data_IF_741319034689
#
_entry.id   IF_741319034689
#
_cell.length_a   1.000
_cell.length_b   1.000
_cell.length_c   1.000
_cell.angle_alpha   90.00
_cell.angle_beta   90.00
_cell.angle_gamma   90.00
#
_symmetry.space_group_name_H-M   'P 1'
#
loop_
_entity.id
_entity.type
_entity.pdbx_description
1 polymer ?
#
# COMPACT_ATOMS: atom_id res chain seq x y z
N UNK A 1 36.01 -18.51 17.61
CA UNK A 1 34.57 -18.14 16.80
C UNK A 1 33.97 -16.90 17.17
N UNK A 2 35.27 -15.41 16.61
CA UNK A 2 34.09 -14.49 16.73
C UNK A 2 33.13 -14.28 16.21
N UNK A 3 31.89 -14.19 17.08
CA UNK A 3 30.68 -14.09 16.67
C UNK A 3 30.40 -12.23 16.12
N UNK A 4 30.73 -11.83 14.73
CA UNK A 4 30.85 -10.56 14.31
C UNK A 4 29.41 -10.05 14.64
N UNK A 5 28.89 -9.08 15.52
CA UNK A 5 27.76 -8.61 15.54
C UNK A 5 27.61 -7.59 14.49
N UNK A 6 26.80 -8.28 13.52
CA UNK A 6 26.55 -7.33 12.79
C UNK A 6 25.24 -6.18 13.20
N UNK A 7 25.75 -4.64 12.99
CA UNK A 7 24.60 -3.98 14.12
C UNK A 7 23.31 -3.94 13.20
N UNK A 8 22.35 -4.74 14.05
CA UNK A 8 21.14 -4.83 13.71
C UNK A 8 20.29 -3.19 12.84
N UNK A 9 20.74 -3.02 11.49
CA UNK A 9 20.15 -1.33 11.16
C UNK A 9 18.96 -1.76 10.63
N UNK A 10 18.13 -3.32 11.37
CA UNK A 10 16.66 -3.63 11.18
C UNK A 10 15.78 -2.72 11.52
N UNK A 11 14.84 -2.08 10.92
CA UNK A 11 13.79 -1.23 11.44
C UNK A 11 12.66 -1.84 11.17
N UNK A 12 11.56 -1.98 12.25
CA UNK A 12 10.06 -2.19 11.94
C UNK A 12 8.97 -1.75 11.97
N UNK A 13 8.33 -1.48 11.35
CA UNK A 13 6.92 -1.02 11.03
C UNK A 13 5.52 -1.66 11.05
N UNK A 14 5.10 -2.19 12.25
CA UNK A 14 3.56 -2.73 12.26
C UNK A 14 2.26 -2.13 12.17
N UNK A 15 1.54 -1.87 11.40
CA UNK A 15 0.34 -1.46 11.43
C UNK A 15 -0.56 -2.19 10.61
N UNK A 16 -2.27 -1.42 10.72
CA UNK A 16 -3.42 -2.20 10.32
C UNK A 16 -3.99 -1.70 9.11
N UNK A 17 -4.11 -2.42 7.78
CA UNK A 17 -4.47 -2.00 6.63
C UNK A 17 -5.29 -2.69 5.84
N UNK A 18 -6.12 -2.57 5.10
CA UNK A 18 -6.73 -3.54 4.06
C UNK A 18 -7.35 -4.84 4.88
N UNK A 19 -7.77 -4.44 6.00
CA UNK A 19 -8.61 -5.65 7.02
C UNK A 19 -7.41 -6.75 7.30
N UNK A 20 -6.46 -6.41 7.10
CA UNK A 20 -5.22 -7.38 8.32
C UNK A 20 -4.11 -6.69 8.76
N UNK A 21 -3.21 -7.72 9.19
CA UNK A 21 -2.18 -6.85 10.09
C UNK A 21 -0.79 -6.97 9.31
N UNK A 22 0.07 -5.79 8.96
CA UNK A 22 0.96 -5.57 7.69
C UNK A 22 2.16 -5.28 8.92
N UNK A 23 3.30 -5.68 8.05
CA UNK A 23 4.36 -5.40 8.96
C UNK A 23 5.33 -4.70 7.37
N UNK A 24 6.25 -3.62 7.54
CA UNK A 24 7.51 -3.48 6.76
C UNK A 24 8.67 -3.38 7.65
N UNK A 25 9.76 -4.02 6.72
CA UNK A 25 11.25 -4.47 7.54
C UNK A 25 11.67 -3.34 6.56
N UNK A 26 13.18 -2.73 6.92
CA UNK A 26 13.79 -1.57 6.71
C UNK A 26 15.49 -1.99 7.07
N UNK A 27 16.20 -2.24 6.29
CA UNK A 27 17.47 -1.97 6.49
C UNK A 27 18.15 -0.87 6.43
N UNK A 28 18.26 0.20 7.37
CA UNK A 28 18.75 1.64 6.95
C UNK A 28 19.79 2.08 8.09
N UNK A 29 21.11 2.30 7.88
CA UNK A 29 21.86 2.97 9.05
C UNK A 29 21.40 4.02 10.00
N UNK A 30 20.36 4.89 9.24
CA UNK A 30 20.10 5.69 9.76
C UNK A 30 18.95 5.73 10.43
N UNK A 31 18.53 5.68 11.65
CA UNK A 31 17.38 5.29 12.11
C UNK A 31 16.30 6.17 12.01
N UNK A 32 16.51 7.60 12.08
CA UNK A 32 15.51 8.75 11.83
C UNK A 32 14.89 8.83 10.27
N UNK A 33 15.74 8.37 9.50
CA UNK A 33 15.22 8.23 7.90
C UNK A 33 14.80 6.99 8.02
N UNK A 34 15.30 5.86 8.55
CA UNK A 34 14.30 4.76 8.47
C UNK A 34 12.77 4.88 9.24
N UNK A 35 12.68 5.44 9.97
CA UNK A 35 11.25 6.03 10.62
C UNK A 35 10.43 6.64 9.51
N UNK A 36 11.55 7.67 9.27
CA UNK A 36 10.59 8.63 8.01
C UNK A 36 10.08 8.02 6.89
N UNK A 37 10.71 6.80 6.23
CA UNK A 37 10.54 6.22 4.90
C UNK A 37 9.63 5.10 5.02
N UNK A 38 9.33 4.90 6.54
CA UNK A 38 8.53 3.75 6.70
C UNK A 38 6.83 4.17 7.47
N UNK A 39 7.40 5.11 7.74
CA UNK A 39 5.78 6.08 7.88
C UNK A 39 5.28 6.38 6.46
N UNK A 40 6.07 6.56 5.18
CA UNK A 40 6.04 6.94 4.11
C UNK A 40 4.85 5.87 3.63
N UNK A 41 5.79 4.44 3.54
CA UNK A 41 5.47 3.41 3.34
C UNK A 41 4.46 3.31 3.78
N UNK A 42 3.79 2.94 5.22
CA UNK A 42 2.37 2.81 5.66
C UNK A 42 1.13 3.61 5.02
N UNK A 43 1.85 4.95 4.30
CA UNK A 43 0.81 6.25 3.82
C UNK A 43 0.41 5.69 2.06
N UNK A 44 1.73 5.06 2.14
CA UNK A 44 0.97 4.35 0.48
C UNK A 44 -0.34 3.54 0.74
N UNK A 45 -0.45 2.41 1.85
CA UNK A 45 -1.38 1.49 1.57
C UNK A 45 -2.64 2.43 2.28
N UNK A 46 -2.56 3.44 3.10
CA UNK A 46 -3.55 4.06 3.66
C UNK A 46 -4.26 4.89 2.34
N UNK A 47 -3.54 5.39 1.39
CA UNK A 47 -4.09 6.19 0.29
C UNK A 47 -4.43 4.80 -1.11
N UNK A 48 -3.95 3.92 -1.09
CA UNK A 48 -4.57 2.63 -1.00
C UNK A 48 -5.91 2.41 -1.30
N UNK A 49 -5.59 1.86 -0.05
CA UNK A 49 -7.06 2.10 0.74
C UNK A 49 -8.40 2.58 0.93
N UNK A 50 -7.63 3.44 0.67
CA UNK A 50 -8.99 5.09 0.50
C UNK A 50 -9.85 5.15 -0.69
N UNK A 51 -8.86 4.55 -1.57
CA UNK A 51 -9.43 4.34 -3.55
C UNK A 51 -9.95 3.41 -3.30
N UNK A 52 -9.60 2.24 -3.37
CA UNK A 52 -9.28 0.99 -3.94
C UNK A 52 -10.36 -0.39 -3.11
N UNK A 53 -10.67 0.42 -1.35
CA UNK A 53 -11.90 -0.95 -0.89
C UNK A 53 -13.12 -0.42 -1.49
N UNK A 54 -14.09 -2.02 -1.07
CA UNK A 54 -15.28 -1.96 -1.78
C UNK A 54 -16.27 -1.62 -0.56
N UNK A 55 -15.35 -1.54 1.00
CA UNK A 55 -16.16 -1.40 2.34
C UNK A 55 -16.64 0.10 2.44
N UNK A 56 -16.05 1.17 1.69
CA UNK A 56 -16.22 2.44 1.74
C UNK A 56 -16.99 3.04 1.06
N UNK A 57 -18.24 3.73 0.95
CA UNK A 57 -19.21 3.76 -0.49
C UNK A 57 -18.74 5.14 -0.96
N UNK A 58 -17.94 5.95 -0.11
CA UNK A 58 -16.95 7.25 -1.00
C UNK A 58 -15.43 6.71 -1.73
N UNK A 59 -15.66 5.40 -1.36
CA UNK A 59 -14.02 5.15 -2.22
C UNK A 59 -14.08 5.35 -3.62
N UNK A 60 -13.61 5.57 -4.45
CA UNK A 60 -12.94 5.41 -5.62
C UNK A 60 -13.85 3.98 -6.49
N UNK A 61 -13.38 3.20 -6.25
CA UNK A 61 -14.25 1.58 -6.17
C UNK A 61 -15.45 1.37 -6.45
N UNK A 62 -15.76 1.92 -4.81
CA UNK A 62 -17.52 1.67 -5.13
C UNK A 62 -18.09 2.95 -5.59
N UNK A 63 -17.64 4.29 -6.11
CA UNK A 63 -18.55 4.82 -7.18
C UNK A 63 -18.03 4.30 -8.45
N UNK A 64 -17.24 3.92 -8.66
CA UNK A 64 -16.95 3.06 -9.95
C UNK A 64 -18.22 1.99 -10.27
N UNK A 65 -18.09 1.36 -8.88
CA UNK A 65 -18.79 -0.04 -9.26
C UNK A 65 -20.78 0.42 -9.24
N UNK A 66 -20.83 1.59 -8.62
CA UNK A 66 -22.18 2.21 -8.64
C UNK A 66 -22.94 2.63 -10.46
N UNK A 67 -21.93 2.66 -11.54
CA UNK A 67 -22.15 3.35 -12.50
C UNK A 67 -21.80 2.40 -13.70
N UNK A 68 -22.62 1.30 -13.83
CA UNK A 68 -22.37 0.09 -14.86
C UNK A 68 -22.76 0.88 -16.17
N UNK A 69 -21.86 0.74 -17.20
CA UNK A 69 -22.22 0.80 -18.75
C UNK A 69 -21.87 2.37 -19.35
N UNK A 70 -21.58 3.19 -17.83
CA UNK A 70 -21.07 4.57 -18.61
C UNK A 70 -19.20 4.83 -18.07
N UNK A 71 -18.92 5.51 -19.12
CA UNK A 71 -17.54 5.84 -19.05
C UNK A 71 -17.50 6.82 -17.79
N UNK A 72 -16.46 6.61 -16.86
CA UNK A 72 -16.12 7.41 -15.98
C UNK A 72 -14.62 7.50 -15.70
N UNK A 73 -14.04 8.99 -15.85
CA UNK A 73 -12.99 9.12 -15.71
C UNK A 73 -12.30 8.81 -14.30
N UNK A 74 -10.85 7.68 -14.07
CA UNK A 74 -10.82 7.40 -12.44
C UNK A 74 -9.48 8.01 -12.27
N UNK A 75 -8.49 7.73 -11.52
CA UNK A 75 -7.42 8.12 -11.16
C UNK A 75 -6.43 7.17 -11.64
N UNK A 76 -5.33 7.69 -12.04
CA UNK A 76 -4.10 6.87 -12.26
C UNK A 76 -3.74 5.62 -12.13
N UNK A 77 -4.21 5.42 -10.67
CA UNK A 77 -3.54 4.06 -9.85
C UNK A 77 -5.09 3.27 -10.16
N UNK A 78 -6.09 3.78 -10.28
CA UNK A 78 -7.73 2.85 -10.69
C UNK A 78 -6.77 2.67 -11.58
N UNK A 79 -6.63 3.25 -13.07
CA UNK A 79 -6.35 2.68 -13.92
C UNK A 79 -5.65 1.56 -14.18
N UNK A 80 -4.14 1.65 -14.01
CA UNK A 80 -3.30 0.78 -13.68
C UNK A 80 -3.58 -0.41 -13.09
N UNK A 81 -4.45 -0.10 -12.11
CA UNK A 81 -4.95 -1.65 -11.06
C UNK A 81 -5.64 -2.60 -12.04
N UNK A 82 -6.78 -1.46 -12.68
CA UNK A 82 -7.59 -2.32 -13.55
C UNK A 82 -7.21 -2.74 -14.73
N UNK A 83 -6.10 -2.03 -15.45
CA UNK A 83 -5.53 -2.46 -16.65
C UNK A 83 -4.53 -3.85 -16.27
N UNK A 84 -3.69 -3.63 -15.01
CA UNK A 84 -3.14 -5.00 -14.90
C UNK A 84 -3.87 -6.29 -14.49
N UNK A 85 -5.40 -6.33 -14.20
CA UNK A 85 -6.06 -6.78 -13.29
C UNK A 85 -6.69 -7.76 -14.80
N UNK A 86 -7.08 -6.97 -15.78
CA UNK A 86 -7.52 -7.25 -17.32
C UNK A 86 -6.46 -7.94 -17.70
N UNK A 87 -5.36 -7.45 -18.05
CA UNK A 87 -4.33 -8.36 -18.40
C UNK A 87 -3.79 -9.59 -17.80
N UNK A 88 -3.74 -10.18 -16.19
CA UNK A 88 -3.63 -11.21 -15.74
C UNK A 88 -4.71 -12.26 -15.71
N UNK A 89 -6.07 -11.76 -15.83
CA UNK A 89 -6.91 -12.50 -16.18
C UNK A 89 -7.40 -13.65 -17.92
N UNK A 90 -6.41 -12.55 -18.43
CA UNK A 90 -6.41 -13.27 -20.21
C UNK A 90 -5.46 -14.69 -20.05
#
# INVERSE_FOLDING_TARGET
MDYQAYAAHWHKRAFRAMGCQMAIWLELKNAETAVTLLQEAEAIFAGAERRLTRFDAASELSQLNARPGIWVPVSEMMWQVITQALFMAR
#
